data_IF_901733707636
#
_entry.id   IF_901733707636
#
_cell.length_a   1.000
_cell.length_b   1.000
_cell.length_c   1.000
_cell.angle_alpha   90.00
_cell.angle_beta   90.00
_cell.angle_gamma   90.00
#
_symmetry.space_group_name_H-M   'P 1'
#
loop_
_entity.id
_entity.type
_entity.pdbx_description
1 polymer ?
#
# COMPACT_ATOMS: atom_id res chain seq x y z
N UNK A 1 17.95 3.02 19.82
CA UNK A 1 18.07 3.61 18.00
C UNK A 1 17.66 4.53 17.60
N UNK A 2 18.17 5.56 16.89
CA UNK A 2 17.08 6.47 16.39
C UNK A 2 16.59 6.41 15.39
N UNK A 3 15.42 7.09 15.47
CA UNK A 3 14.02 6.60 13.94
C UNK A 3 13.81 8.10 13.30
N UNK A 4 13.72 7.64 12.25
CA UNK A 4 12.61 9.05 11.80
C UNK A 4 11.47 8.88 11.06
N UNK A 5 11.25 9.93 10.53
CA UNK A 5 9.42 9.47 9.65
C UNK A 5 10.42 9.56 8.27
N UNK A 6 9.29 7.90 7.71
CA UNK A 6 9.27 8.05 6.24
C UNK A 6 8.22 7.87 5.57
N UNK A 7 8.20 7.94 4.63
CA UNK A 7 6.84 7.55 3.55
C UNK A 7 7.21 6.69 2.90
N UNK A 8 6.47 5.40 3.04
CA UNK A 8 6.89 4.58 1.88
C UNK A 8 5.41 3.96 1.46
N UNK A 9 6.00 3.97 -0.25
CA UNK A 9 4.96 3.81 -1.38
C UNK A 9 4.55 2.13 -1.67
N UNK A 10 4.21 2.10 -2.16
CA UNK A 10 3.31 0.60 -3.11
C UNK A 10 2.33 1.26 -3.77
N UNK A 11 2.01 0.82 -4.71
CA UNK A 11 0.78 0.06 -5.76
C UNK A 11 0.12 -1.02 -6.06
N UNK A 12 -0.63 -1.63 -6.48
CA UNK A 12 -0.90 -3.13 -6.69
C UNK A 12 -2.34 -2.62 -7.77
N UNK A 13 -2.08 -3.73 -8.62
CA UNK A 13 -3.32 -4.25 -9.85
C UNK A 13 -4.37 -4.56 -9.39
N UNK A 14 -5.41 -4.42 -9.18
CA UNK A 14 -6.76 -5.28 -8.88
C UNK A 14 -7.95 -5.49 -10.00
N UNK A 15 -8.67 -6.45 -9.77
CA UNK A 15 -10.14 -6.42 -10.97
C UNK A 15 -10.80 -5.83 -9.80
N UNK A 16 -12.08 -5.06 -10.39
CA UNK A 16 -13.04 -4.55 -9.67
C UNK A 16 -13.84 -5.50 -9.41
N UNK A 17 -13.64 -6.46 -8.12
CA UNK A 17 -14.56 -7.14 -7.34
C UNK A 17 -13.70 -7.40 -5.69
N UNK A 18 -14.57 -8.07 -5.07
CA UNK A 18 -14.24 -7.79 -3.66
C UNK A 18 -13.28 -8.26 -3.25
N UNK A 19 -13.05 -9.86 -3.92
CA UNK A 19 -12.35 -10.30 -3.41
C UNK A 19 -10.52 -9.93 -4.11
N UNK A 20 -10.92 -9.95 -5.40
CA UNK A 20 -9.29 -9.07 -6.13
C UNK A 20 -8.57 -8.04 -5.27
N UNK A 21 -10.16 -7.12 -4.81
CA UNK A 21 -9.32 -5.82 -4.13
C UNK A 21 -8.74 -6.26 -2.83
N UNK A 22 -9.52 -7.03 -2.08
CA UNK A 22 -9.24 -7.47 -0.79
C UNK A 22 -7.83 -8.35 -1.06
N UNK A 23 -7.67 -9.40 -2.17
CA UNK A 23 -6.28 -10.52 -2.06
C UNK A 23 -5.08 -9.09 -2.59
N UNK A 24 -5.68 -8.22 -3.31
CA UNK A 24 -4.16 -7.36 -3.51
C UNK A 24 -3.70 -6.45 -3.10
N UNK A 25 -5.22 -5.70 -1.90
CA UNK A 25 -4.58 -5.03 -0.96
C UNK A 25 -3.81 -5.04 -0.05
N UNK A 26 -3.87 -7.05 0.25
CA UNK A 26 -3.29 -7.49 1.31
C UNK A 26 -2.19 -7.67 1.29
N UNK A 27 -1.74 -8.44 -0.23
CA UNK A 27 -0.53 -8.72 -0.30
C UNK A 27 0.65 -7.59 -0.54
N UNK A 28 -0.05 -6.64 -1.30
CA UNK A 28 0.91 -5.04 -0.97
C UNK A 28 1.28 -4.79 0.59
N UNK A 29 0.07 -4.99 1.21
CA UNK A 29 0.50 -4.12 2.45
C UNK A 29 1.21 -4.82 3.40
N UNK A 30 1.01 -6.70 3.36
CA UNK A 30 1.93 -7.73 3.80
C UNK A 30 3.03 -7.05 3.90
N UNK A 31 3.65 -7.10 2.25
CA UNK A 31 5.24 -6.90 1.88
C UNK A 31 5.90 -6.09 2.16
N UNK A 32 4.85 -4.70 2.24
CA UNK A 32 4.96 -3.50 3.04
C UNK A 32 5.40 -3.11 4.25
N UNK A 33 5.08 -3.86 5.04
CA UNK A 33 4.93 -4.45 6.51
C UNK A 33 6.15 -5.31 7.01
N UNK A 34 6.03 -6.13 5.93
CA UNK A 34 7.08 -7.23 6.40
C UNK A 34 8.48 -6.77 5.47
N UNK A 35 8.66 -6.20 4.78
CA UNK A 35 9.98 -5.87 4.02
C UNK A 35 10.60 -4.62 4.67
N UNK A 36 9.72 -4.15 5.44
CA UNK A 36 10.41 -2.54 6.45
C UNK A 36 10.58 -3.00 7.39
N UNK A 37 9.79 -4.14 8.17
CA UNK A 37 9.78 -4.41 9.40
C UNK A 37 9.02 -3.92 10.83
N UNK A 38 8.13 -3.25 9.87
CA UNK A 38 6.90 -2.44 10.93
C UNK A 38 6.17 -2.80 11.78
N UNK A 39 6.26 -2.48 13.06
CA UNK A 39 5.21 -2.96 14.00
C UNK A 39 4.01 -1.73 14.13
N UNK A 40 2.88 -2.41 14.50
CA UNK A 40 1.59 -0.97 14.43
C UNK A 40 2.27 -0.05 14.46
N UNK A 41 2.86 -0.11 16.40
CA UNK A 41 3.22 1.15 16.73
C UNK A 41 4.41 2.30 16.04
N UNK A 42 4.64 1.65 15.06
CA UNK A 42 5.87 2.09 14.17
C UNK A 42 4.51 3.27 13.36
N UNK A 43 3.68 2.68 12.88
CA UNK A 43 3.26 3.33 12.08
C UNK A 43 2.07 4.56 12.26
N UNK A 44 2.42 6.03 11.54
CA UNK A 44 2.00 7.21 11.73
C UNK A 44 0.39 6.83 11.16
N UNK A 45 0.25 6.47 9.78
CA UNK A 45 -1.11 6.53 8.81
C UNK A 45 -0.71 5.90 7.73
N UNK A 46 -2.01 5.20 6.98
CA UNK A 46 -2.28 4.24 6.10
C UNK A 46 -2.99 5.33 4.63
N UNK A 47 -2.25 5.57 3.65
CA UNK A 47 -3.37 6.31 3.19
C UNK A 47 -3.11 5.85 1.85
N UNK A 48 -4.22 5.26 1.32
CA UNK A 48 -4.93 4.96 -0.28
C UNK A 48 -5.15 5.34 -1.40
N UNK A 49 -4.80 5.22 -2.67
CA UNK A 49 -5.89 6.42 -3.55
C UNK A 49 -6.47 4.83 -4.40
N UNK A 50 -7.58 4.60 -4.60
CA UNK A 50 -8.19 4.21 -5.82
C UNK A 50 -8.60 4.06 -6.96
N UNK A 51 -8.41 3.94 -8.07
CA UNK A 51 -8.70 4.74 -9.50
C UNK A 51 -10.10 4.36 -9.49
N UNK A 52 -10.88 5.10 -9.84
CA UNK A 52 -12.59 5.63 -9.86
C UNK A 52 -13.25 3.94 -10.78
N UNK A 53 -12.67 3.24 -11.20
CA UNK A 53 -12.55 1.88 -11.65
C UNK A 53 -12.68 0.88 -10.92
N UNK A 54 -12.12 1.11 -9.65
CA UNK A 54 -12.14 0.00 -8.58
C UNK A 54 -13.39 0.65 -7.19
N UNK A 55 -14.41 0.42 -7.29
CA UNK A 55 -15.38 0.92 -7.01
C UNK A 55 -16.12 -0.14 -5.88
N UNK A 56 -15.97 -1.50 -5.78
CA UNK A 56 -17.24 -2.13 -5.38
C UNK A 56 -16.09 -2.63 -4.14
N UNK A 57 -15.03 -2.16 -3.67
CA UNK A 57 -14.66 -2.38 -1.96
C UNK A 57 -13.66 -1.09 -1.70
N UNK A 58 -13.76 -0.59 -0.49
CA UNK A 58 -12.96 0.03 -0.26
C UNK A 58 -11.97 -0.30 0.44
N UNK A 59 -10.64 0.16 -0.23
CA UNK A 59 -8.86 -0.77 0.54
C UNK A 59 -9.03 -0.45 1.86
N UNK A 60 -9.39 0.37 2.60
CA UNK A 60 -9.12 0.26 3.77
C UNK A 60 -9.78 -0.59 4.74
N UNK A 61 -10.83 -0.87 4.15
CA UNK A 61 -11.74 -1.86 4.84
C UNK A 61 -11.33 -3.50 4.48
N UNK A 62 -10.70 -3.47 2.58
CA UNK A 62 -9.90 -4.52 2.83
C UNK A 62 -8.97 -4.69 3.77
N UNK A 63 -8.20 -3.74 3.69
CA UNK A 63 -6.90 -4.38 4.67
C UNK A 63 -7.40 -4.59 6.12
N UNK A 64 -8.17 -4.17 6.91
CA UNK A 64 -8.70 -4.58 8.19
C UNK A 64 -9.69 -6.26 8.08
N UNK A 65 -9.83 -6.83 6.80
CA UNK A 65 -10.29 -7.90 6.46
C UNK A 65 -9.32 -9.20 6.20
N UNK A 66 -7.64 -8.45 6.23
CA UNK A 66 -6.56 -9.42 5.72
C UNK A 66 -5.54 -9.57 7.13
N UNK A 67 -5.10 -11.16 6.65
CA UNK A 67 -4.02 -11.31 7.89
C UNK A 67 -2.78 -10.74 7.04
N UNK A 68 -2.22 -9.66 8.02
CA UNK A 68 -1.35 -8.69 7.31
C UNK A 68 -0.06 -9.01 8.26
N UNK A 69 -0.01 -9.96 8.61
CA UNK A 69 1.52 -10.03 9.70
C UNK A 69 1.53 -9.59 10.86
N UNK A 70 0.63 -8.14 10.92
CA UNK A 70 0.43 -7.07 11.69
C UNK A 70 -1.15 -6.61 12.19
N UNK A 71 -1.43 -6.51 13.54
CA UNK A 71 -2.74 -6.07 14.02
C UNK A 71 -2.79 -4.49 13.27
N UNK A 72 -3.89 -4.71 12.56
CA UNK A 72 -4.46 -3.19 11.57
C UNK A 72 -5.46 -2.84 12.92
N UNK A 73 -5.75 -3.11 13.53
CA UNK A 73 -7.16 -2.43 14.08
C UNK A 73 -7.43 -0.96 14.41
N UNK A 74 -5.84 -0.64 15.29
CA UNK A 74 -5.59 0.51 15.39
C UNK A 74 -5.30 1.59 14.67
N UNK A 75 -4.60 1.28 13.21
CA UNK A 75 -4.04 2.27 12.72
C UNK A 75 -4.75 2.87 11.90
N UNK A 76 -4.00 4.53 11.45
CA UNK A 76 -5.22 5.69 11.26
C UNK A 76 -4.82 5.31 9.65
N UNK A 77 -6.27 4.60 9.06
CA UNK A 77 -6.42 4.28 7.49
C UNK A 77 -7.28 5.76 6.81
N UNK A 78 -6.95 5.89 5.50
CA UNK A 78 -7.91 6.93 4.81
C UNK A 78 -8.11 6.31 3.78
N UNK A 79 -8.45 6.61 2.48
CA UNK A 79 -8.67 6.32 1.54
C UNK A 79 -9.40 7.57 0.36
N UNK A 80 -9.06 7.95 -0.38
CA UNK A 80 -9.00 9.51 -1.34
C UNK A 80 -9.21 8.19 -3.06
N UNK A 81 -9.91 9.18 -3.97
CA UNK A 81 -9.73 8.55 -5.39
C UNK A 81 -9.01 8.90 -5.72
N UNK A 82 -7.91 8.80 -6.60
CA UNK A 82 -6.89 9.19 -7.28
C UNK A 82 -7.52 9.57 -8.17
N UNK A 83 -6.66 10.87 -8.80
CA UNK A 83 -6.63 11.88 -9.73
C UNK A 83 -7.00 11.53 -11.22
N UNK A 84 -7.81 11.47 -11.86
CA UNK A 84 -8.06 10.68 -12.85
C UNK A 84 -7.20 11.71 -14.18
N UNK A 85 -6.17 11.19 -14.77
CA UNK A 85 -5.22 11.62 -15.66
C UNK A 85 -5.33 11.08 -16.55
N UNK A 86 -5.31 11.67 -17.72
CA UNK A 86 -5.50 11.01 -19.31
C UNK A 86 -4.26 10.03 -19.25
N UNK A 87 -4.27 8.69 -19.58
CA UNK A 87 -2.90 7.92 -19.98
C UNK A 87 -2.63 6.90 -18.54
N UNK A 88 -3.52 7.23 -17.66
CA UNK A 88 -3.34 6.29 -16.44
C UNK A 88 -3.21 5.06 -15.99
N UNK A 89 -2.05 4.25 -15.82
CA UNK A 89 -2.45 3.03 -15.44
C UNK A 89 -4.51 2.98 -14.64
N UNK A 90 -5.26 1.67 -15.41
CA UNK A 90 -6.56 1.51 -14.79
C UNK A 90 -6.35 0.65 -13.56
N UNK A 91 -7.22 0.69 -12.81
CA UNK A 91 -7.39 -0.69 -11.67
C UNK A 91 -6.34 -0.23 -10.84
N UNK A 92 -6.27 0.35 -10.10
CA UNK A 92 -4.70 0.40 -9.82
C UNK A 92 -4.96 1.40 -8.06
N UNK A 93 -4.77 0.56 -6.95
CA UNK A 93 -4.78 0.55 -5.58
C UNK A 93 -3.35 1.44 -5.54
N UNK A 94 -3.27 2.46 -4.74
CA UNK A 94 -1.76 2.85 -4.50
C UNK A 94 -1.99 3.38 -2.92
N UNK A 95 -0.67 3.20 -2.12
CA UNK A 95 -0.66 3.24 -0.90
C UNK A 95 0.62 4.10 -0.12
N UNK A 96 0.23 5.48 0.39
CA UNK A 96 1.65 5.76 1.38
C UNK A 96 1.27 5.09 2.87
N UNK A 97 2.56 4.74 3.48
CA UNK A 97 2.61 4.28 4.67
C UNK A 97 3.27 5.48 4.97
N UNK A 98 3.14 6.28 5.92
CA UNK A 98 3.73 7.03 6.66
C UNK A 98 4.49 6.60 8.27
N UNK A 99 5.91 6.35 8.60
CA UNK A 99 5.97 5.19 9.92
C UNK A 99 7.49 5.62 9.91
N UNK A 100 8.18 5.55 11.38
CA UNK A 100 8.91 5.39 12.24
C UNK A 100 10.09 4.22 11.47
N UNK A 101 11.22 4.48 10.89
CA UNK A 101 12.26 3.24 10.74
C UNK A 101 13.44 3.82 11.00
N UNK A 102 14.38 3.12 11.30
CA UNK A 102 15.72 3.25 12.04
C UNK A 102 16.59 4.44 10.78
N UNK A 103 16.90 5.78 11.34
CA UNK A 103 17.55 6.32 10.98
C UNK A 103 18.23 6.64 9.58
N UNK A 104 19.41 5.77 9.48
CA UNK A 104 20.28 4.70 8.36
C UNK A 104 19.58 4.46 7.51
N UNK A 105 18.26 3.72 7.28
CA UNK A 105 17.23 2.69 6.64
C UNK A 105 16.82 3.34 5.48
N UNK A 106 16.54 3.20 4.50
CA UNK A 106 15.87 3.67 3.27
C UNK A 106 14.74 2.49 3.30
N UNK A 107 13.50 3.62 3.06
CA UNK A 107 12.45 2.36 2.78
C UNK A 107 12.40 1.47 1.95
N UNK A 108 11.44 0.60 1.64
CA UNK A 108 11.26 -0.63 0.58
C UNK A 108 10.41 -0.27 0.56
N UNK A 109 9.88 -0.10 -0.85
CA UNK A 109 8.41 0.21 -1.82
C UNK A 109 8.02 -0.83 -2.58
N UNK A 110 6.97 -0.92 -2.58
CA UNK A 110 6.17 -2.47 -3.27
C UNK A 110 5.11 -1.91 -4.42
N UNK A 111 5.89 -2.27 -5.86
CA UNK A 111 4.70 -2.37 -6.49
C UNK A 111 5.21 -3.44 -7.57
N UNK A 112 3.83 -4.16 -7.42
CA UNK A 112 2.92 -5.54 -7.63
C UNK A 112 2.38 -5.84 -8.27
N UNK A 113 1.89 -6.86 -9.21
CA UNK A 113 0.73 -7.11 -9.84
C UNK A 113 0.46 -6.54 -10.56
N UNK A 114 0.97 -6.09 -12.00
CA UNK A 114 0.82 -5.06 -12.57
C UNK A 114 1.29 -3.86 -12.61
N UNK A 115 1.37 -3.16 -11.30
CA UNK A 115 1.45 -2.24 -10.79
C UNK A 115 3.43 -1.57 -11.02
N UNK A 116 3.66 -2.49 -11.30
CA UNK A 116 5.54 -2.31 -11.52
C UNK A 116 5.43 -1.25 -12.56
N UNK A 117 4.77 -1.30 -13.77
CA UNK A 117 4.81 -0.22 -14.51
C UNK A 117 4.94 1.11 -14.27
N UNK A 118 4.48 1.71 -12.95
CA UNK A 118 4.14 3.13 -12.42
C UNK A 118 5.55 3.25 -12.06
N UNK A 119 6.67 2.47 -11.25
CA UNK A 119 7.98 2.62 -10.59
C UNK A 119 8.76 1.54 -11.45
N UNK A 120 9.56 1.54 -12.46
CA UNK A 120 10.14 -0.19 -12.63
C UNK A 120 11.65 0.36 -12.33
N UNK A 121 12.01 1.16 -11.83
CA UNK A 121 13.29 1.24 -10.87
C UNK A 121 13.43 1.07 -9.24
N UNK A 122 11.63 0.43 -9.06
CA UNK A 122 11.70 0.25 -7.66
C UNK A 122 11.23 -1.20 -7.87
N UNK A 123 10.64 -1.77 -8.91
CA UNK A 123 10.40 -3.13 -8.95
C UNK A 123 11.23 -4.03 -9.14
N UNK A 124 12.27 -4.42 -8.53
CA UNK A 124 13.39 -5.01 -8.98
C UNK A 124 13.03 -6.07 -9.53
N UNK A 125 12.14 -6.45 -10.66
CA UNK A 125 12.66 -7.18 -11.21
C UNK A 125 12.57 -8.45 -10.31
N UNK A 126 12.25 -8.16 -9.61
CA UNK A 126 12.42 -9.29 -8.90
C UNK A 126 11.38 -9.78 -8.31
#
# INVERSE_FOLDING_TARGET
>A
MEKRIFGIRGAVCAENTPESIKENVGEMCRLIFKENNLQPYDIVSVHFTMTQDLHCMNAAAALRKCDVGIDTSLLALFVSQEASIDGMLPHVVRVLVTAYLPAGKNPVYVYINGAEKLRPDFSKGK
#
